data_IF_334100590535
#
_entry.id   IF_334100590535
#
_cell.length_a   1.000
_cell.length_b   1.000
_cell.length_c   1.000
_cell.angle_alpha   90.00
_cell.angle_beta   90.00
_cell.angle_gamma   90.00
#
_symmetry.space_group_name_H-M   'P 1'
#
loop_
_entity.id
_entity.type
_entity.pdbx_description
1 polymer ?
#
# COMPACT_ATOMS: atom_id res chain seq x y z
N UNK A 1 -41.47 -29.24 22.28
CA UNK A 1 -41.29 -28.34 23.45
C UNK A 1 -41.99 -28.47 24.65
N UNK A 2 -42.98 -29.16 24.69
CA UNK A 2 -43.88 -29.44 25.61
C UNK A 2 -43.19 -30.31 27.02
N UNK A 3 -42.42 -31.18 26.39
CA UNK A 3 -41.90 -31.62 27.17
C UNK A 3 -40.14 -31.30 28.04
N UNK A 4 -40.35 -30.01 27.34
CA UNK A 4 -38.95 -28.98 28.26
C UNK A 4 -39.30 -28.63 29.04
N UNK A 5 -40.40 -27.68 28.75
CA UNK A 5 -41.23 -27.01 29.92
C UNK A 5 -41.95 -27.83 30.85
N UNK A 6 -42.36 -29.19 30.62
CA UNK A 6 -42.53 -29.79 31.76
C UNK A 6 -41.71 -30.70 32.46
N UNK A 7 -40.33 -30.15 32.59
CA UNK A 7 -39.43 -30.40 33.07
C UNK A 7 -38.84 -29.10 34.35
N UNK A 8 -39.09 -28.36 33.53
CA UNK A 8 -38.90 -26.99 34.69
C UNK A 8 -40.00 -27.02 35.45
N UNK A 9 -40.73 -26.70 35.08
CA UNK A 9 -42.56 -26.74 36.37
C UNK A 9 -41.86 -28.30 37.35
N UNK A 10 -41.65 -29.09 36.85
CA UNK A 10 -41.75 -30.56 37.93
C UNK A 10 -40.22 -29.89 39.55
N UNK A 11 -38.87 -29.39 38.29
CA UNK A 11 -37.89 -29.23 38.88
C UNK A 11 -38.59 -27.59 40.33
N UNK A 12 -39.63 -27.05 39.30
CA UNK A 12 -39.90 -25.62 40.12
C UNK A 12 -41.01 -26.33 41.01
N UNK A 13 -41.30 -27.74 41.40
CA UNK A 13 -42.36 -27.78 42.52
C UNK A 13 -41.76 -28.62 43.63
N UNK A 14 -41.00 -29.24 43.75
CA UNK A 14 -40.07 -29.63 45.19
C UNK A 14 -39.32 -28.46 45.12
N UNK A 15 -39.27 -27.43 46.17
CA UNK A 15 -38.48 -27.25 46.88
C UNK A 15 -37.63 -27.89 48.01
N UNK A 16 -37.96 -29.25 48.23
CA UNK A 16 -36.97 -30.16 49.41
C UNK A 16 -36.07 -30.72 48.64
N UNK A 17 -34.58 -30.11 48.29
CA UNK A 17 -33.47 -30.52 47.93
C UNK A 17 -32.50 -29.45 47.82
N UNK A 18 -31.99 -28.71 48.54
CA UNK A 18 -31.10 -27.48 47.93
C UNK A 18 -30.64 -26.56 49.08
N UNK A 19 -30.44 -27.03 50.54
CA UNK A 19 -29.66 -26.36 51.50
C UNK A 19 -27.88 -26.27 51.10
N UNK A 20 -27.68 -26.86 50.15
CA UNK A 20 -26.23 -27.12 50.19
C UNK A 20 -25.54 -26.53 49.08
N UNK A 21 -26.46 -25.58 48.30
CA UNK A 21 -26.02 -24.72 47.46
C UNK A 21 -25.14 -23.81 47.32
N UNK A 22 -25.37 -22.69 48.82
CA UNK A 22 -24.73 -21.55 49.13
C UNK A 22 -23.53 -21.54 49.66
N UNK A 23 -23.46 -22.94 50.05
CA UNK A 23 -21.74 -23.30 50.29
C UNK A 23 -20.95 -23.17 48.85
N UNK A 24 -21.25 -24.12 47.74
CA UNK A 24 -20.81 -24.77 46.96
C UNK A 24 -20.34 -23.31 45.78
N UNK A 25 -21.61 -22.69 45.87
CA UNK A 25 -21.34 -21.28 44.68
C UNK A 25 -20.37 -20.33 45.64
N UNK A 26 -20.53 -20.36 47.10
CA UNK A 26 -19.24 -19.76 47.82
C UNK A 26 -18.10 -19.73 47.57
N UNK A 27 -17.43 -20.89 47.38
CA UNK A 27 -16.27 -21.75 46.98
C UNK A 27 -16.17 -21.38 45.99
N UNK A 28 -16.95 -21.53 44.84
CA UNK A 28 -16.51 -21.62 43.32
C UNK A 28 -15.95 -20.12 42.97
N UNK A 29 -16.93 -19.14 43.89
CA UNK A 29 -16.56 -17.45 43.61
C UNK A 29 -15.61 -17.23 44.07
N UNK A 30 -14.73 -17.81 45.52
CA UNK A 30 -13.46 -17.70 46.01
C UNK A 30 -12.54 -18.35 44.87
N UNK A 31 -12.68 -19.28 44.10
CA UNK A 31 -11.75 -19.87 43.24
C UNK A 31 -11.58 -19.20 42.57
N UNK A 32 -12.83 -18.41 41.59
CA UNK A 32 -12.92 -16.98 40.88
C UNK A 32 -12.17 -16.19 41.19
N UNK A 33 -11.86 -15.83 42.29
CA UNK A 33 -11.09 -14.28 42.78
C UNK A 33 -9.92 -14.41 42.63
N UNK A 34 -9.68 -15.82 43.37
CA UNK A 34 -8.16 -15.96 43.88
C UNK A 34 -7.38 -16.28 42.30
N UNK A 35 -7.44 -16.53 41.30
CA UNK A 35 -7.60 -16.71 40.16
C UNK A 35 -7.68 -15.73 39.27
N UNK A 36 -8.55 -14.42 39.55
CA UNK A 36 -8.17 -13.49 38.98
C UNK A 36 -7.01 -12.31 39.49
N UNK A 37 -7.27 -12.46 40.82
CA UNK A 37 -5.79 -12.02 41.47
C UNK A 37 -4.28 -12.67 41.21
N UNK A 38 -4.41 -13.91 41.35
CA UNK A 38 -2.94 -14.55 40.22
C UNK A 38 -2.70 -13.85 39.22
N UNK A 39 -4.21 -13.64 37.86
CA UNK A 39 -3.80 -13.68 36.48
C UNK A 39 -3.72 -11.82 36.65
N UNK A 40 -4.14 -10.77 37.52
CA UNK A 40 -3.66 -9.76 38.20
C UNK A 40 -2.17 -9.29 38.42
N UNK A 41 -1.46 -10.42 38.99
CA UNK A 41 -0.28 -9.96 39.63
C UNK A 41 0.73 -10.61 38.20
N UNK A 42 -0.05 -11.73 37.52
CA UNK A 42 1.21 -12.07 36.46
C UNK A 42 0.76 -10.96 35.01
N UNK A 43 -0.18 -10.40 35.18
CA UNK A 43 -0.41 -9.10 34.42
C UNK A 43 0.34 -8.03 34.67
N UNK A 44 1.09 -6.97 35.93
CA UNK A 44 1.69 -6.34 36.77
C UNK A 44 3.15 -7.18 36.63
N UNK A 45 3.59 -8.28 36.83
CA UNK A 45 5.03 -8.71 36.24
C UNK A 45 5.41 -8.45 34.93
N UNK A 46 4.25 -8.96 34.31
CA UNK A 46 4.38 -8.66 32.53
C UNK A 46 4.84 -7.16 32.13
N UNK A 47 4.20 -6.36 33.13
CA UNK A 47 4.23 -5.14 32.69
C UNK A 47 5.50 -4.65 33.02
N UNK A 48 5.98 -5.05 33.96
CA UNK A 48 7.31 -4.37 34.89
C UNK A 48 7.14 -4.08 36.21
N UNK A 49 6.15 -4.57 36.37
CA UNK A 49 5.55 -3.51 37.97
C UNK A 49 5.32 -4.72 39.10
N UNK A 50 5.48 -4.54 40.47
CA UNK A 50 5.84 -5.73 41.46
C UNK A 50 6.71 -6.73 41.40
N UNK A 51 7.54 -6.66 40.71
CA UNK A 51 8.91 -7.45 40.81
C UNK A 51 9.78 -7.59 42.20
N UNK A 52 9.31 -7.15 42.79
CA UNK A 52 10.05 -7.34 43.95
C UNK A 52 9.68 -8.75 44.68
N UNK A 53 8.82 -9.27 44.26
CA UNK A 53 8.63 -10.55 44.69
C UNK A 53 9.29 -12.22 43.62
N UNK A 54 9.73 -11.44 42.56
CA UNK A 54 10.09 -12.60 41.84
C UNK A 54 11.69 -12.39 42.55
N UNK A 55 12.28 -13.90 42.34
CA UNK A 55 12.99 -14.57 42.05
C UNK A 55 14.14 -13.65 41.01
N UNK A 56 15.43 -13.76 41.10
CA UNK A 56 16.23 -13.56 40.00
C UNK A 56 15.96 -14.45 38.73
N UNK A 57 15.87 -15.92 38.94
CA UNK A 57 15.52 -17.14 37.45
C UNK A 57 13.95 -16.31 37.43
N UNK A 58 13.05 -16.11 37.98
CA UNK A 58 11.83 -16.34 37.29
C UNK A 58 11.70 -14.40 36.52
N UNK A 59 13.03 -13.66 36.98
CA UNK A 59 12.78 -12.71 36.42
C UNK A 59 13.49 -12.23 35.10
N UNK A 60 14.92 -13.08 34.90
CA UNK A 60 15.30 -13.69 33.96
C UNK A 60 14.69 -14.41 32.65
N UNK A 61 13.77 -15.27 33.31
CA UNK A 61 12.32 -15.94 32.25
C UNK A 61 11.33 -15.13 31.81
N UNK A 62 11.42 -14.12 32.83
CA UNK A 62 10.18 -13.17 32.14
C UNK A 62 10.48 -12.28 31.29
N UNK A 63 12.03 -11.94 31.75
CA UNK A 63 12.25 -10.66 29.99
C UNK A 63 12.91 -11.41 28.92
N UNK A 64 13.16 -13.15 29.21
CA UNK A 64 13.28 -13.59 27.99
C UNK A 64 11.84 -13.48 27.21
N UNK A 65 10.78 -14.15 27.87
CA UNK A 65 9.81 -14.34 27.37
C UNK A 65 9.05 -13.24 26.92
N UNK A 66 9.00 -11.44 27.23
CA UNK A 66 8.96 -10.22 27.21
C UNK A 66 9.65 -10.08 26.04
N UNK A 67 11.05 -10.57 25.85
CA UNK A 67 11.49 -10.28 25.04
C UNK A 67 10.97 -11.20 23.59
N UNK A 68 11.17 -12.63 23.46
CA UNK A 68 10.72 -13.38 22.51
C UNK A 68 9.37 -12.31 21.90
N UNK A 69 8.36 -12.52 22.76
CA UNK A 69 6.92 -11.79 22.39
C UNK A 69 7.01 -10.75 21.86
N UNK A 70 8.12 -9.37 22.22
CA UNK A 70 7.97 -8.56 21.56
C UNK A 70 8.35 -9.08 19.71
N UNK A 71 9.42 -9.75 20.43
CA UNK A 71 10.25 -10.13 18.74
C UNK A 71 8.89 -10.14 18.01
N UNK A 72 8.27 -11.12 18.10
CA UNK A 72 7.11 -11.82 17.30
C UNK A 72 6.24 -11.01 17.18
N UNK A 73 5.86 -9.72 17.59
CA UNK A 73 4.86 -8.52 17.53
C UNK A 73 5.72 -7.70 16.62
N UNK A 74 6.60 -7.72 16.58
CA UNK A 74 7.39 -6.74 15.76
C UNK A 74 7.46 -7.32 14.18
N UNK A 75 8.21 -8.43 14.31
CA UNK A 75 7.78 -9.62 12.99
C UNK A 75 6.45 -9.09 12.32
N UNK A 76 5.62 -9.76 13.00
CA UNK A 76 4.20 -9.91 12.51
C UNK A 76 3.75 -8.13 11.68
N UNK A 77 4.18 -6.97 12.44
CA UNK A 77 4.03 -5.61 12.52
C UNK A 77 4.64 -5.50 11.07
N UNK A 78 5.99 -5.27 10.54
CA UNK A 78 6.87 -5.47 9.55
C UNK A 78 6.11 -6.35 8.53
N UNK A 79 5.54 -7.36 8.38
CA UNK A 79 4.96 -7.65 7.63
C UNK A 79 3.72 -7.50 6.97
N UNK A 80 2.73 -7.19 8.28
CA UNK A 80 1.65 -6.28 7.74
C UNK A 80 1.78 -5.19 6.52
N UNK A 81 2.54 -4.53 7.29
CA UNK A 81 3.65 -3.15 6.85
C UNK A 81 4.39 -3.68 5.58
N UNK A 82 4.75 -4.20 5.14
CA UNK A 82 5.16 -4.86 3.74
C UNK A 82 3.93 -5.54 2.83
N UNK A 83 3.10 -5.85 3.27
CA UNK A 83 1.97 -6.63 2.89
C UNK A 83 1.19 -5.24 2.12
N UNK A 84 0.50 -4.31 3.06
CA UNK A 84 -0.24 -2.74 2.94
C UNK A 84 0.93 -2.02 1.65
N UNK A 85 1.89 -2.15 2.05
CA UNK A 85 2.65 -1.09 1.04
C UNK A 85 3.07 -1.76 -0.40
N UNK A 86 3.22 -3.39 -0.54
CA UNK A 86 2.52 -4.14 -1.73
C UNK A 86 1.65 -4.02 -2.37
N UNK A 87 0.11 -3.86 -1.50
CA UNK A 87 -1.20 -3.04 -1.91
C UNK A 87 -1.13 -1.93 -2.60
N UNK A 88 -0.60 -1.01 -2.01
CA UNK A 88 -0.30 0.45 -2.47
C UNK A 88 0.39 0.00 -3.99
N UNK A 89 1.38 -0.36 -3.92
CA UNK A 89 2.35 -0.46 -5.28
C UNK A 89 0.81 -1.12 -6.64
N UNK A 90 0.60 -2.34 -6.24
CA UNK A 90 -0.01 -2.60 -7.11
C UNK A 90 -1.31 -1.84 -8.03
N UNK A 91 -1.85 -1.19 -6.65
CA UNK A 91 -2.52 -0.17 -6.82
C UNK A 91 -2.24 1.02 -8.04
N UNK A 92 -1.17 1.56 -8.00
CA UNK A 92 -0.55 2.43 -8.37
C UNK A 92 0.13 2.46 -9.96
N UNK A 93 0.77 0.26 -9.59
CA UNK A 93 0.89 -0.03 -11.13
C UNK A 93 -0.37 -0.21 -11.98
N UNK A 94 -1.44 -0.31 -11.50
CA UNK A 94 -2.49 -0.67 -12.35
C UNK A 94 -3.26 0.51 -12.86
N UNK A 95 -3.23 1.51 -11.58
CA UNK A 95 -3.85 2.99 -12.43
C UNK A 95 -2.86 3.80 -13.41
N UNK A 96 -1.36 3.18 -13.34
CA UNK A 96 -0.66 3.59 -14.47
C UNK A 96 -0.81 3.25 -15.80
N UNK A 97 -0.50 1.77 -15.73
CA UNK A 97 -1.48 1.12 -16.66
C UNK A 97 -2.85 1.53 -17.60
N UNK A 98 -3.55 1.79 -16.77
CA UNK A 98 -4.81 2.06 -17.25
C UNK A 98 -4.58 3.90 -17.79
N UNK A 99 -4.06 4.93 -17.01
CA UNK A 99 -3.33 5.88 -17.78
C UNK A 99 -2.50 5.86 -19.00
N UNK A 100 -1.75 4.79 -18.93
CA UNK A 100 -1.18 5.06 -20.15
C UNK A 100 -1.85 3.95 -21.39
N UNK A 101 -2.84 3.25 -20.72
CA UNK A 101 -3.74 2.35 -22.31
C UNK A 101 -4.48 3.74 -22.94
N UNK A 102 -5.26 4.57 -21.75
CA UNK A 102 -6.24 5.59 -22.10
C UNK A 102 -5.19 6.61 -23.06
N UNK A 103 -4.10 7.31 -22.62
CA UNK A 103 -3.79 8.47 -23.34
C UNK A 103 -3.37 7.37 -24.80
N UNK A 104 -2.95 6.22 -24.94
CA UNK A 104 -2.35 5.38 -26.53
C UNK A 104 -3.71 5.93 -26.92
N UNK A 105 -4.74 5.21 -26.38
CA UNK A 105 -5.92 5.02 -26.87
C UNK A 105 -6.44 6.24 -27.74
N UNK A 106 -6.43 7.64 -26.98
CA UNK A 106 -6.75 8.67 -27.25
C UNK A 106 -5.99 9.62 -28.34
N UNK A 107 -4.34 9.26 -28.39
CA UNK A 107 -3.61 9.82 -29.06
C UNK A 107 -3.99 8.80 -30.81
N UNK A 108 -4.29 7.64 -30.53
CA UNK A 108 -4.78 6.47 -31.74
C UNK A 108 -5.61 7.06 -32.60
N UNK A 109 -6.86 7.73 -31.64
CA UNK A 109 -7.82 8.40 -32.49
C UNK A 109 -8.14 9.65 -32.53
N UNK A 110 -6.66 10.44 -31.82
CA UNK A 110 -6.75 11.71 -32.81
C UNK A 110 -5.58 11.44 -34.53
N UNK A 111 -5.15 10.63 -34.12
CA UNK A 111 -3.92 10.22 -35.96
C UNK A 111 -4.91 9.27 -36.54
N UNK A 112 -6.26 8.22 -35.88
CA UNK A 112 -7.03 7.73 -36.91
C UNK A 112 -8.12 9.21 -37.94
N UNK A 113 -8.47 10.24 -36.97
CA UNK A 113 -9.42 11.29 -37.59
C UNK A 113 -8.18 11.83 -38.17
N UNK A 114 -7.58 12.35 -37.84
CA UNK A 114 -6.11 12.73 -38.80
C UNK A 114 -6.35 12.42 -40.08
N UNK A 115 -5.78 10.98 -39.86
CA UNK A 115 -5.37 10.25 -41.23
C UNK A 115 -6.63 9.87 -42.02
N UNK A 116 -7.59 9.99 -41.43
CA UNK A 116 -9.05 9.83 -42.13
C UNK A 116 -10.01 11.83 -43.04
N UNK A 117 -9.42 12.27 -42.28
CA UNK A 117 -9.38 13.76 -42.93
C UNK A 117 -8.53 14.14 -43.81
N UNK A 118 -7.15 13.54 -44.21
CA UNK A 118 -6.62 13.76 -45.04
C UNK A 118 -6.60 12.55 -46.55
N UNK A 119 -7.26 11.43 -46.07
CA UNK A 119 -7.91 10.82 -46.94
C UNK A 119 -9.03 11.14 -47.82
N UNK A 120 -10.06 12.05 -47.61
CA UNK A 120 -11.45 12.00 -47.55
C UNK A 120 -10.83 13.76 -48.06
N UNK A 121 -9.46 14.22 -47.74
CA UNK A 121 -9.10 15.30 -48.83
C UNK A 121 -8.33 15.08 -50.11
N UNK A 122 -7.70 13.93 -50.21
CA UNK A 122 -7.06 13.17 -51.28
C UNK A 122 -8.03 12.63 -52.31
N UNK A 123 -9.00 12.23 -51.84
CA UNK A 123 -10.56 11.76 -52.59
C UNK A 123 -11.08 13.09 -53.64
N UNK A 124 -11.09 14.15 -52.55
CA UNK A 124 -11.94 15.30 -53.59
C UNK A 124 -10.82 15.66 -54.18
N UNK A 125 -9.29 16.00 -54.08
CA UNK A 125 -8.66 16.68 -54.98
C UNK A 125 -8.68 15.73 -56.22
N UNK A 126 -8.93 13.99 -56.02
CA UNK A 126 -8.88 13.06 -57.20
C UNK A 126 -10.31 13.49 -57.71
N UNK A 127 -11.30 13.84 -57.56
CA UNK A 127 -12.60 13.78 -58.10
C UNK A 127 -12.94 14.94 -58.80
N UNK A 128 -11.96 16.07 -58.71
CA UNK A 128 -12.66 17.68 -59.47
C UNK A 128 -11.55 18.20 -59.29
N UNK A 129 -10.66 18.01 -60.35
CA UNK A 129 -10.35 18.99 -61.39
C UNK A 129 -10.81 18.37 -62.68
N UNK A 130 -12.18 18.94 -63.14
CA UNK A 130 -12.86 19.04 -64.44
C UNK A 130 -13.28 20.32 -64.65
N UNK A 131 -12.93 22.04 -64.88
CA UNK A 131 -13.35 22.77 -64.60
C UNK A 131 -12.58 24.09 -65.00
N UNK A 132 -11.45 24.36 -65.89
CA UNK A 132 -11.86 25.70 -66.50
C UNK A 132 -10.69 26.52 -66.00
N UNK A 133 -9.70 27.25 -66.28
CA UNK A 133 -9.98 27.96 -67.62
C UNK A 133 -8.63 29.08 -68.08
N UNK A 134 -7.32 29.18 -68.41
CA UNK A 134 -6.55 29.98 -68.78
C UNK A 134 -5.48 30.84 -67.14
N UNK A 135 -4.35 30.15 -67.95
CA UNK A 135 -3.53 31.84 -66.85
C UNK A 135 -2.72 31.37 -68.28
N UNK A 136 -2.01 32.64 -68.78
CA UNK A 136 -1.49 32.73 -69.65
C UNK A 136 0.34 32.37 -69.46
N UNK A 137 0.89 31.71 -70.49
CA UNK A 137 2.35 31.86 -70.38
C UNK A 137 2.76 32.83 -70.41
N UNK A 138 4.29 33.60 -70.13
CA UNK A 138 4.88 34.30 -70.09
C UNK A 138 6.02 34.15 -69.34
N UNK A 139 6.84 33.29 -70.19
CA UNK A 139 8.33 33.81 -69.08
C UNK A 139 9.09 35.12 -69.56
N UNK A 140 10.31 35.31 -69.26
CA UNK A 140 11.16 35.39 -68.02
C UNK A 140 11.65 36.80 -67.45
N UNK A 141 12.07 37.27 -66.65
CA UNK A 141 12.62 37.95 -65.96
C UNK A 141 13.48 38.28 -64.67
N UNK A 142 14.80 38.76 -64.60
CA UNK A 142 15.66 38.37 -64.05
C UNK A 142 15.40 39.74 -62.51
N UNK A 143 16.15 38.68 -61.42
CA UNK A 143 16.91 39.20 -60.13
C UNK A 143 16.09 39.76 -59.37
N UNK A 144 16.58 39.15 -57.78
CA UNK A 144 17.47 39.52 -56.36
C UNK A 144 15.66 39.89 -55.65
N UNK A 145 16.25 39.19 -54.86
CA UNK A 145 15.63 39.64 -53.24
C UNK A 145 14.54 38.57 -51.96
N UNK A 146 15.16 37.89 -52.25
CA UNK A 146 14.41 36.74 -51.28
C UNK A 146 14.91 37.33 -49.53
N UNK A 147 13.98 37.01 -48.67
CA UNK A 147 13.57 37.27 -47.28
C UNK A 147 12.75 36.05 -46.93
N UNK A 148 13.62 34.49 -46.64
CA UNK A 148 12.54 33.32 -45.80
C UNK A 148 12.70 33.57 -44.35
N UNK A 149 12.54 34.23 -43.94
CA UNK A 149 12.04 33.81 -42.16
C UNK A 149 12.08 32.52 -41.49
N UNK A 150 13.78 32.51 -40.75
CA UNK A 150 13.92 31.35 -40.05
C UNK A 150 12.43 30.93 -38.82
N UNK A 151 12.34 29.55 -39.66
CA UNK A 151 12.41 28.46 -38.53
C UNK A 151 13.28 27.26 -38.42
N UNK A 152 14.07 27.26 -37.16
CA UNK A 152 14.98 26.33 -36.96
C UNK A 152 14.53 25.05 -36.87
N UNK A 153 14.14 24.00 -37.78
CA UNK A 153 14.40 23.00 -37.83
C UNK A 153 15.58 21.99 -37.89
N UNK A 154 16.26 21.05 -36.67
CA UNK A 154 17.15 20.78 -36.56
C UNK A 154 17.35 20.11 -35.56
N UNK A 155 16.74 18.46 -34.87
CA UNK A 155 17.37 17.46 -35.44
C UNK A 155 18.55 16.76 -34.93
N UNK A 156 18.10 16.20 -33.68
CA UNK A 156 18.97 14.94 -32.97
C UNK A 156 19.50 13.93 -33.75
N UNK A 157 20.34 13.66 -34.72
CA UNK A 157 20.60 12.33 -35.11
C UNK A 157 20.91 10.98 -34.14
N UNK A 158 20.55 9.87 -33.78
CA UNK A 158 20.06 8.87 -32.68
C UNK A 158 21.14 8.30 -33.93
N UNK A 159 22.77 7.86 -32.51
CA UNK A 159 23.77 6.80 -33.56
C UNK A 159 23.42 5.65 -32.31
N UNK A 160 23.16 4.71 -32.78
CA UNK A 160 23.21 3.61 -32.06
C UNK A 160 24.56 3.40 -31.70
N UNK A 161 24.75 2.51 -30.59
CA UNK A 161 25.89 1.79 -29.80
C UNK A 161 25.58 1.00 -29.03
N UNK A 162 26.00 -0.61 -29.01
CA UNK A 162 25.32 -1.58 -29.03
C UNK A 162 26.13 -2.07 -27.29
N UNK A 163 25.66 -1.87 -26.40
CA UNK A 163 26.64 -2.85 -25.46
C UNK A 163 25.36 -3.58 -25.05
N UNK A 164 25.68 -5.14 -24.44
CA UNK A 164 24.72 -5.95 -23.81
C UNK A 164 24.56 -5.62 -21.84
N UNK A 165 23.57 -5.57 -20.97
CA UNK A 165 23.18 -6.54 -20.32
C UNK A 165 22.14 -6.62 -19.46
N UNK A 166 21.54 -7.76 -19.01
CA UNK A 166 20.20 -7.81 -18.65
C UNK A 166 19.72 -7.17 -17.34
N UNK A 167 18.70 -6.71 -16.90
CA UNK A 167 18.31 -5.93 -15.84
C UNK A 167 18.55 -6.74 -14.42
N UNK A 168 19.52 -5.93 -13.83
CA UNK A 168 19.95 -5.95 -12.54
C UNK A 168 19.13 -5.46 -11.24
N UNK A 169 18.81 -6.56 -10.20
CA UNK A 169 17.88 -6.11 -9.57
C UNK A 169 18.35 -5.30 -8.32
N UNK A 170 18.06 -3.57 -8.18
CA UNK A 170 18.30 -2.86 -6.63
C UNK A 170 19.31 -3.30 -5.88
N UNK A 171 19.81 -2.18 -4.82
CA UNK A 171 18.96 -1.79 -3.81
C UNK A 171 19.15 0.03 -3.63
N UNK A 172 18.25 0.53 -3.86
CA UNK A 172 18.18 1.84 -2.90
C UNK A 172 18.23 2.23 -1.45
N UNK A 173 19.18 2.28 -1.10
CA UNK A 173 19.66 2.53 0.65
C UNK A 173 20.43 4.05 0.80
N UNK A 174 19.23 5.07 1.68
CA UNK A 174 19.36 5.46 2.41
C UNK A 174 18.75 5.38 3.63
N UNK A 175 19.59 4.88 4.70
CA UNK A 175 19.50 4.88 5.93
C UNK A 175 19.22 6.06 6.20
N UNK A 176 17.49 6.77 7.13
CA UNK A 176 17.63 7.34 8.14
C UNK A 176 18.85 6.99 9.38
N UNK A 177 19.90 7.20 9.52
CA UNK A 177 19.61 7.59 10.79
C UNK A 177 19.41 8.17 12.01
N UNK A 178 18.36 7.82 12.41
CA UNK A 178 17.64 9.32 14.02
C UNK A 178 18.02 7.86 14.86
N UNK A 179 19.33 8.25 16.16
CA UNK A 179 19.80 8.28 17.06
C UNK A 179 20.99 8.46 17.22
N UNK A 180 21.45 9.75 17.60
CA UNK A 180 23.20 10.59 17.94
C UNK A 180 22.42 11.76 18.48
N UNK A 181 22.11 11.91 19.78
CA UNK A 181 22.16 12.70 20.40
C UNK A 181 21.61 12.83 21.61
N UNK A 182 21.48 12.17 22.65
CA UNK A 182 21.41 12.00 24.06
C UNK A 182 22.74 11.77 24.84
N UNK A 183 23.84 12.30 24.79
CA UNK A 183 24.66 12.25 25.71
C UNK A 183 25.54 13.91 25.95
N UNK A 184 25.48 14.59 26.54
CA UNK A 184 25.97 15.87 26.99
C UNK A 184 25.52 16.08 28.37
N UNK A 185 25.51 15.30 29.47
CA UNK A 185 25.36 16.03 30.63
C UNK A 185 26.10 17.03 31.19
N UNK A 186 25.55 18.03 31.19
CA UNK A 186 26.72 19.09 32.34
C UNK A 186 27.07 19.13 33.47
N UNK A 187 28.83 19.00 33.07
CA UNK A 187 29.20 19.44 34.33
C UNK A 187 28.86 20.60 34.93
N UNK A 188 28.57 20.04 36.17
CA UNK A 188 28.60 22.03 37.19
C UNK A 188 29.65 21.63 38.23
N UNK A 189 30.61 22.47 37.98
CA UNK A 189 31.59 23.20 39.15
C UNK A 189 30.34 23.96 39.68
#
# INVERSE_FOLDING_TARGET
>A
METVLGRYVKASRDPEAGDNGSSTDNVEADRLTVFTEKLKMLQSNVIGDDLERLSLRDLIHLEQQVHESLGHIRAKKDELILEQIDEFKQKILGLLHVCTWMLMADTRRTTNANTSMLDRLVDFCSSGITGSQNIVESEPGYVVGVPRTDTLRAGWIATSDQSNDGPEYVPCAKRFRITEDLNESPASE
#
